data_IF_205243360242
#
_entry.id   IF_205243360242
#
_cell.length_a   1.000
_cell.length_b   1.000
_cell.length_c   1.000
_cell.angle_alpha   90.00
_cell.angle_beta   90.00
_cell.angle_gamma   90.00
#
_symmetry.space_group_name_H-M   'P 1'
#
loop_
_entity.id
_entity.type
_entity.pdbx_description
1 polymer ?
#
# COMPACT_ATOMS: atom_id res chain seq x y z
N UNK A 1 3.74 -2.14 -16.45
CA UNK A 1 2.84 -1.34 -16.46
C UNK A 1 3.78 -0.37 -17.90
N UNK A 2 4.80 0.42 -17.49
CA UNK A 2 5.37 1.71 -18.72
C UNK A 2 5.45 0.58 -19.60
N UNK A 3 6.27 -0.54 -19.84
CA UNK A 3 6.78 -0.94 -20.90
C UNK A 3 5.87 -1.76 -21.85
N UNK A 4 4.48 -2.37 -21.55
CA UNK A 4 3.15 -2.48 -22.09
C UNK A 4 2.44 -1.12 -22.79
N UNK A 5 2.64 -0.14 -21.99
CA UNK A 5 1.71 1.34 -22.43
C UNK A 5 2.99 1.42 -24.05
N UNK A 6 3.90 1.68 -23.95
CA UNK A 6 4.97 1.45 -25.10
C UNK A 6 4.45 0.88 -26.08
N UNK A 7 4.84 -0.50 -26.07
CA UNK A 7 4.14 -1.62 -26.63
C UNK A 7 2.67 -0.93 -27.21
N UNK A 8 1.72 -0.77 -26.72
CA UNK A 8 0.50 -0.80 -26.89
C UNK A 8 0.27 0.17 -27.69
N UNK A 9 0.59 1.02 -27.69
CA UNK A 9 1.29 2.91 -28.49
C UNK A 9 1.91 2.52 -29.09
N UNK A 10 2.78 2.22 -29.42
CA UNK A 10 3.10 1.97 -30.72
C UNK A 10 2.21 1.44 -31.61
N UNK A 11 1.26 -0.26 -31.26
CA UNK A 11 0.44 -0.78 -32.17
C UNK A 11 -0.54 -0.03 -32.66
N UNK A 12 -1.07 1.03 -31.55
CA UNK A 12 -1.73 1.81 -31.81
C UNK A 12 -1.56 3.12 -32.55
N UNK A 13 -0.03 3.35 -33.12
CA UNK A 13 0.40 4.55 -33.83
C UNK A 13 0.54 5.66 -33.35
N UNK A 14 0.18 5.80 -31.48
CA UNK A 14 0.28 6.87 -30.67
C UNK A 14 2.25 6.87 -30.42
N UNK A 15 2.35 7.66 -29.69
CA UNK A 15 3.74 8.17 -29.18
C UNK A 15 4.12 7.04 -27.82
N UNK A 16 4.62 5.95 -28.20
CA UNK A 16 5.28 5.34 -26.90
C UNK A 16 5.98 5.68 -26.44
N UNK A 17 6.95 7.45 -26.15
CA UNK A 17 7.74 7.56 -25.10
C UNK A 17 6.48 7.86 -24.57
N UNK A 18 5.48 8.83 -24.46
CA UNK A 18 4.34 9.65 -23.45
C UNK A 18 4.04 8.10 -22.81
N UNK A 19 3.64 7.05 -23.68
CA UNK A 19 2.50 6.26 -22.73
C UNK A 19 3.46 5.73 -22.04
N UNK A 20 5.03 5.05 -22.40
CA UNK A 20 5.51 4.87 -21.16
C UNK A 20 6.06 5.51 -19.93
N UNK A 21 5.82 6.96 -20.04
CA UNK A 21 6.14 7.80 -19.02
C UNK A 21 4.76 8.25 -18.37
N UNK A 22 3.75 8.05 -18.74
CA UNK A 22 2.48 7.74 -18.30
C UNK A 22 2.31 6.65 -17.21
N UNK A 23 2.69 5.54 -17.86
CA UNK A 23 2.34 4.48 -17.10
C UNK A 23 3.41 3.74 -15.92
N UNK A 24 4.47 4.53 -16.12
CA UNK A 24 5.82 4.87 -15.27
C UNK A 24 5.59 5.79 -14.11
N UNK A 25 4.65 6.62 -14.13
CA UNK A 25 4.24 7.49 -13.34
C UNK A 25 2.72 7.58 -12.68
N UNK A 26 1.53 6.17 -13.20
CA UNK A 26 0.39 6.09 -12.75
C UNK A 26 -0.01 6.23 -11.12
N UNK A 27 0.93 5.35 -10.66
CA UNK A 27 0.78 5.13 -9.27
C UNK A 27 1.98 6.53 -8.88
N UNK A 28 2.22 7.23 -8.81
CA UNK A 28 3.45 8.42 -8.21
C UNK A 28 2.52 8.90 -6.90
N UNK A 29 1.33 8.78 -7.18
CA UNK A 29 0.41 9.45 -5.86
C UNK A 29 0.41 8.52 -4.57
N UNK A 30 1.04 7.26 -4.78
CA UNK A 30 1.34 6.08 -3.67
C UNK A 30 1.92 6.45 -2.81
N UNK A 31 3.23 7.41 -3.12
CA UNK A 31 4.67 8.10 -3.05
C UNK A 31 4.76 8.91 -1.82
N UNK A 32 3.89 9.94 -1.27
CA UNK A 32 3.78 10.70 -0.78
C UNK A 32 3.70 10.27 1.01
N UNK A 33 4.46 10.49 2.28
CA UNK A 33 3.48 9.67 3.11
C UNK A 33 2.66 10.20 3.91
N UNK A 34 2.18 11.04 3.78
CA UNK A 34 1.07 11.72 4.40
C UNK A 34 0.06 11.79 3.50
N UNK A 35 -0.96 10.81 4.77
CA UNK A 35 -2.31 10.21 4.09
C UNK A 35 -2.93 11.53 3.39
N UNK A 36 -3.82 10.51 1.88
CA UNK A 36 -3.70 11.40 1.09
C UNK A 36 -5.36 12.09 1.38
N UNK A 37 -6.35 13.19 1.32
CA UNK A 37 -7.41 13.14 1.26
C UNK A 37 -8.27 12.83 -0.57
N UNK A 38 -7.48 12.64 -0.94
CA UNK A 38 -7.15 12.04 -2.70
C UNK A 38 -7.26 10.74 -3.13
N UNK A 39 -7.81 10.23 -3.73
CA UNK A 39 -7.51 8.96 -4.37
C UNK A 39 -6.01 9.20 -5.12
N UNK A 40 -4.98 8.16 -4.75
CA UNK A 40 -4.12 8.44 -5.29
C UNK A 40 -3.67 8.72 -6.98
N UNK A 41 -4.78 8.29 -8.06
CA UNK A 41 -4.58 8.74 -9.09
C UNK A 41 -4.74 10.14 -8.97
N UNK A 42 -5.56 11.27 -8.76
CA UNK A 42 -5.85 12.58 -8.50
C UNK A 42 -4.70 13.46 -7.85
N UNK A 43 -4.25 12.42 -6.79
CA UNK A 43 -2.94 13.13 -5.68
C UNK A 43 -1.73 13.28 -6.97
N UNK A 44 -1.51 11.75 -7.89
CA UNK A 44 -0.80 11.94 -8.89
C UNK A 44 -0.72 12.17 -9.82
N UNK A 45 -2.19 12.95 -10.33
CA UNK A 45 -2.40 13.74 -11.41
C UNK A 45 -1.32 15.22 -10.90
N UNK A 46 -1.98 15.66 -9.71
CA UNK A 46 -1.41 17.14 -8.99
C UNK A 46 -0.13 17.43 -8.98
N UNK A 47 0.56 16.22 -8.46
CA UNK A 47 1.93 15.90 -8.41
C UNK A 47 2.32 16.36 -10.17
N UNK A 48 2.41 15.57 -11.04
CA UNK A 48 2.86 15.65 -11.93
C UNK A 48 2.44 17.13 -12.84
N UNK A 49 1.22 17.69 -12.52
CA UNK A 49 1.08 19.03 -13.17
C UNK A 49 1.91 19.66 -12.00
N UNK A 50 2.34 19.78 -10.71
CA UNK A 50 2.95 20.38 -10.08
C UNK A 50 4.79 20.60 -10.84
N UNK A 51 5.06 19.30 -11.58
CA UNK A 51 6.61 18.87 -11.81
C UNK A 51 6.26 19.24 -13.60
N UNK A 52 5.41 20.18 -13.88
CA UNK A 52 5.32 20.35 -15.10
C UNK A 52 5.71 19.20 -15.78
N UNK A 53 4.57 18.11 -16.05
CA UNK A 53 4.38 16.91 -16.85
C UNK A 53 3.35 17.37 -18.04
N UNK A 54 3.79 16.73 -18.96
CA UNK A 54 2.82 17.29 -20.24
C UNK A 54 1.16 16.86 -20.16
N UNK A 55 0.27 18.09 -20.30
CA UNK A 55 -1.35 17.88 -20.05
C UNK A 55 -1.75 16.46 -20.08
N UNK A 56 -0.85 15.26 -21.32
CA UNK A 56 -1.49 14.36 -21.72
C UNK A 56 -1.40 12.68 -20.41
N UNK A 57 -0.22 13.41 -19.86
CA UNK A 57 0.32 12.51 -19.17
C UNK A 57 -0.31 12.57 -17.96
N UNK A 58 -0.63 13.73 -16.92
CA UNK A 58 -1.37 14.26 -15.85
C UNK A 58 -2.78 13.93 -16.21
N UNK A 59 -3.43 13.99 -17.51
CA UNK A 59 -4.45 13.23 -17.85
C UNK A 59 -4.73 11.68 -17.05
N UNK A 60 -4.29 11.05 -17.97
CA UNK A 60 -3.49 9.40 -18.16
C UNK A 60 -3.26 8.89 -16.68
N UNK A 61 -2.48 9.94 -15.97
CA UNK A 61 -2.63 9.09 -14.35
C UNK A 61 -3.52 9.82 -13.55
N UNK A 62 -4.33 10.60 -13.66
CA UNK A 62 -5.81 10.92 -12.42
C UNK A 62 -6.78 10.23 -13.56
N UNK A 63 -6.94 9.87 -14.69
CA UNK A 63 -7.93 9.20 -14.97
C UNK A 63 -7.90 7.47 -15.48
N UNK A 64 -6.95 6.78 -14.56
CA UNK A 64 -6.40 5.65 -14.83
C UNK A 64 -7.36 4.56 -13.91
N UNK A 65 -8.20 5.08 -13.15
CA UNK A 65 -9.30 4.41 -12.13
C UNK A 65 -10.30 4.96 -12.46
N UNK A 66 -10.92 5.53 -13.69
CA UNK A 66 -11.94 6.60 -13.82
C UNK A 66 -12.65 7.75 -12.95
N UNK A 67 -11.26 7.98 -11.89
CA UNK A 67 -11.77 9.42 -11.04
C UNK A 67 -11.74 10.87 -11.93
N UNK A 68 -11.31 10.46 -13.03
CA UNK A 68 -11.99 11.74 -14.16
C UNK A 68 -11.96 11.64 -14.99
N UNK A 69 -12.41 12.63 -15.98
CA UNK A 69 -12.58 11.92 -17.72
C UNK A 69 -11.18 12.26 -18.24
N UNK A 70 -11.41 11.06 -19.22
CA UNK A 70 -10.33 10.46 -19.94
C UNK A 70 -10.72 11.26 -21.31
N UNK A 71 -9.21 12.50 -21.41
CA UNK A 71 -9.17 13.21 -22.40
C UNK A 71 -8.13 13.10 -23.59
N UNK A 72 -7.73 11.92 -23.76
CA UNK A 72 -6.58 11.47 -24.44
C UNK A 72 -6.96 9.89 -24.64
N UNK A 73 -6.14 9.19 -25.63
CA UNK A 73 -5.97 7.37 -25.64
C UNK A 73 -4.59 7.35 -24.92
N UNK A 74 -3.93 8.44 -24.06
CA UNK A 74 -3.28 7.56 -23.23
C UNK A 74 -4.10 6.90 -21.89
N UNK A 75 -4.52 7.69 -21.35
CA UNK A 75 -5.49 7.15 -19.91
C UNK A 75 -6.30 5.82 -20.58
N UNK A 76 -6.59 5.27 -21.06
CA UNK A 76 -7.10 3.94 -21.71
C UNK A 76 -5.78 2.93 -22.09
N UNK A 77 -4.75 3.35 -22.32
CA UNK A 77 -4.27 2.56 -22.63
C UNK A 77 -3.27 2.41 -20.69
N UNK A 78 -2.92 3.16 -19.93
CA UNK A 78 -2.41 3.32 -19.05
C UNK A 78 -3.51 2.44 -17.77
N UNK A 79 -4.94 2.47 -17.79
CA UNK A 79 -5.59 1.96 -17.21
C UNK A 79 -5.36 0.37 -17.78
N UNK A 80 -5.88 -0.14 -19.30
CA UNK A 80 -5.84 -1.58 -19.64
C UNK A 80 -4.06 -2.13 -18.93
N UNK A 81 -3.40 -1.80 -19.66
CA UNK A 81 -2.12 -1.70 -18.98
C UNK A 81 -1.72 -2.13 -17.70
N UNK A 82 -2.24 -1.43 -16.36
CA UNK A 82 -2.22 -1.77 -15.04
C UNK A 82 -3.18 -2.76 -15.18
N UNK A 83 -4.23 -2.63 -15.76
CA UNK A 83 -5.24 -4.15 -14.94
C UNK A 83 -4.21 -5.34 -15.89
N UNK A 84 -3.44 -5.20 -17.16
CA UNK A 84 -2.64 -6.34 -17.27
C UNK A 84 -1.61 -6.69 -16.72
N UNK A 85 -0.63 -5.82 -16.34
CA UNK A 85 0.46 -6.31 -15.72
C UNK A 85 -0.38 -6.77 -14.31
N UNK A 86 -1.04 -6.06 -13.61
CA UNK A 86 -1.58 -6.88 -12.00
C UNK A 86 -2.22 -8.07 -12.10
N UNK A 87 -2.55 -8.53 -13.39
CA UNK A 87 -2.66 -9.97 -13.46
C UNK A 87 -2.26 -10.90 -13.76
N UNK A 88 -0.48 -10.61 -14.10
CA UNK A 88 0.48 -11.64 -14.76
C UNK A 88 0.32 -12.52 -12.93
N UNK A 89 0.51 -13.77 -13.19
CA UNK A 89 1.65 -14.52 -12.25
C UNK A 89 2.46 -13.98 -11.55
N UNK A 90 1.99 -14.17 -10.68
CA UNK A 90 3.22 -13.68 -9.46
C UNK A 90 3.17 -11.75 -9.28
N UNK A 91 2.67 -11.45 -10.14
CA UNK A 91 2.50 -9.70 -9.68
C UNK A 91 1.69 -9.09 -8.55
N UNK A 92 1.16 -9.70 -7.50
CA UNK A 92 0.10 -9.49 -6.64
C UNK A 92 0.86 -10.67 -5.42
N UNK A 93 1.35 -12.02 -5.96
CA UNK A 93 2.38 -12.51 -5.05
C UNK A 93 2.91 -12.16 -3.95
N UNK A 94 3.71 -11.54 -4.36
CA UNK A 94 4.61 -10.06 -3.37
C UNK A 94 4.05 -9.54 -2.26
N UNK A 95 2.97 -8.58 -3.09
CA UNK A 95 2.32 -8.07 -2.05
C UNK A 95 1.38 -8.90 -0.56
N UNK A 96 1.49 -10.07 -1.17
CA UNK A 96 0.47 -10.94 -0.56
C UNK A 96 1.56 -11.92 0.86
N UNK A 97 2.38 -12.27 0.29
CA UNK A 97 3.32 -12.50 1.03
C UNK A 97 4.25 -11.83 1.79
N UNK A 98 4.25 -10.65 1.31
CA UNK A 98 4.74 -9.23 2.37
C UNK A 98 3.73 -8.98 3.15
N UNK A 99 2.34 -8.92 2.94
CA UNK A 99 1.45 -8.92 3.62
C UNK A 99 1.28 -10.23 4.82
N UNK A 100 1.25 -11.05 4.72
CA UNK A 100 1.36 -12.43 5.57
C UNK A 100 2.60 -11.79 6.15
N UNK A 101 4.00 -12.14 6.27
CA UNK A 101 4.78 -11.97 6.35
C UNK A 101 4.96 -10.65 7.98
N UNK A 102 4.52 -9.36 7.25
CA UNK A 102 4.01 -8.50 8.14
C UNK A 102 3.30 -9.00 9.45
N UNK A 103 2.29 -9.96 9.09
CA UNK A 103 1.47 -10.29 10.44
C UNK A 103 1.95 -11.15 11.19
N UNK A 104 2.94 -11.83 10.63
CA UNK A 104 3.72 -12.88 11.30
C UNK A 104 4.20 -11.98 12.47
N UNK A 105 5.49 -11.15 11.66
CA UNK A 105 6.36 -9.79 12.76
C UNK A 105 5.23 -9.70 13.50
N UNK A 106 4.52 -9.23 13.41
CA UNK A 106 3.89 -8.67 14.52
C UNK A 106 3.39 -9.46 15.71
N UNK A 107 2.92 -10.45 15.02
CA UNK A 107 2.32 -11.53 16.04
C UNK A 107 3.68 -11.96 16.89
N UNK A 108 4.63 -12.03 16.34
CA UNK A 108 6.28 -12.50 16.58
C UNK A 108 6.38 -11.97 17.85
N UNK A 109 6.95 -10.75 17.07
CA UNK A 109 6.98 -9.18 18.37
C UNK A 109 6.51 -9.39 19.48
N UNK A 110 5.22 -9.34 19.39
CA UNK A 110 4.67 -9.25 20.90
C UNK A 110 4.63 -10.80 21.58
N UNK A 111 4.57 -11.94 21.48
CA UNK A 111 4.43 -13.15 21.39
C UNK A 111 6.18 -13.74 22.17
N UNK A 112 7.22 -12.87 21.45
CA UNK A 112 8.71 -12.52 22.81
C UNK A 112 8.58 -12.12 23.84
N UNK A 113 7.42 -11.77 24.35
CA UNK A 113 7.30 -10.92 25.63
C UNK A 113 7.09 -11.82 27.01
N UNK A 114 7.47 -11.98 28.10
CA UNK A 114 7.04 -12.85 28.94
C UNK A 114 5.93 -13.31 29.12
N UNK A 115 5.60 -14.24 29.68
CA UNK A 115 4.02 -14.26 30.02
C UNK A 115 2.59 -14.15 29.03
N UNK A 116 3.15 -13.83 27.68
CA UNK A 116 2.73 -14.21 26.47
C UNK A 116 2.14 -15.20 26.73
N UNK A 117 1.25 -16.04 26.05
CA UNK A 117 0.72 -17.42 25.75
C UNK A 117 0.31 -17.45 23.80
N UNK A 118 -0.19 -16.88 23.80
CA UNK A 118 -0.86 -16.67 22.27
C UNK A 118 -0.82 -15.20 21.75
N UNK A 119 -1.14 -15.11 20.38
CA UNK A 119 -1.09 -13.73 19.71
C UNK A 119 -2.10 -14.13 18.16
N UNK A 120 -2.40 -12.73 18.41
CA UNK A 120 -3.57 -13.10 17.10
C UNK A 120 -3.36 -11.13 16.07
N UNK A 121 -2.77 -11.63 15.08
CA UNK A 121 -3.52 -10.33 13.99
C UNK A 121 -4.22 -10.74 13.27
N UNK A 122 -5.98 -10.03 13.70
CA UNK A 122 -7.16 -9.86 13.27
C UNK A 122 -7.35 -8.23 12.47
N UNK A 123 -8.43 -9.04 11.90
CA UNK A 123 -8.71 -6.88 10.90
C UNK A 123 -7.57 -6.69 9.63
N UNK A 124 -6.89 -7.67 9.54
CA UNK A 124 -6.37 -7.34 8.19
C UNK A 124 -5.20 -6.86 9.11
N UNK A 125 -4.82 -7.01 9.95
CA UNK A 125 -3.38 -6.43 10.76
C UNK A 125 -3.90 -5.07 11.77
N UNK A 126 -5.05 -4.97 11.47
CA UNK A 126 -5.68 -3.40 12.03
C UNK A 126 -5.60 -3.91 14.04
N UNK A 127 -6.06 -4.73 14.12
CA UNK A 127 -6.08 -5.10 15.86
C UNK A 127 -4.88 -6.32 16.43
N UNK A 128 -4.00 -6.32 16.90
CA UNK A 128 -3.15 -7.54 17.93
C UNK A 128 -4.04 -7.77 19.26
N UNK A 129 -4.34 -8.71 19.31
CA UNK A 129 -4.82 -9.22 20.63
C UNK A 129 -3.51 -10.64 20.97
N UNK A 130 -3.33 -10.32 22.29
CA UNK A 130 -2.17 -10.88 23.17
C UNK A 130 -2.86 -11.21 24.07
N UNK A 131 -2.88 -12.82 24.12
CA UNK A 131 -3.47 -13.65 25.66
C UNK A 131 -2.30 -13.63 26.25
N UNK A 132 -2.45 -13.55 27.22
CA UNK A 132 -1.70 -13.06 28.84
C UNK A 132 -1.57 -14.88 29.51
N UNK A 133 -0.79 -15.24 30.68
CA UNK A 133 -1.07 -15.87 31.37
C UNK A 133 -1.67 -15.37 32.58
N UNK A 134 -2.61 -15.58 32.94
CA UNK A 134 -3.24 -15.17 34.79
C UNK A 134 -2.41 -15.61 35.57
N UNK A 135 -1.59 -16.52 36.00
CA UNK A 135 -0.62 -16.80 36.59
C UNK A 135 0.75 -16.29 36.63
N UNK A 136 1.09 -15.51 35.51
CA UNK A 136 2.03 -15.08 35.04
C UNK A 136 2.27 -13.36 35.03
N UNK A 137 1.25 -13.00 34.64
CA UNK A 137 1.05 -11.16 34.76
C UNK A 137 -0.06 -10.86 35.34
N UNK A 138 -0.21 -9.89 36.22
CA UNK A 138 -1.02 -8.77 36.59
C UNK A 138 -1.50 -7.97 36.07
N UNK A 139 -2.49 -7.39 36.50
CA UNK A 139 -3.35 -5.96 35.70
C UNK A 139 -2.53 -4.93 35.19
N UNK A 140 -1.75 -4.55 36.61
CA UNK A 140 -0.86 -3.98 36.47
C UNK A 140 0.22 -3.88 35.34
N UNK A 141 0.61 -4.96 35.21
CA UNK A 141 1.68 -6.05 34.19
C UNK A 141 1.06 -5.79 32.68
N UNK A 142 -0.28 -6.13 32.49
CA UNK A 142 -1.08 -6.32 31.57
C UNK A 142 -1.39 -4.99 30.84
N UNK A 143 -1.38 -3.77 31.61
CA UNK A 143 -1.15 -2.04 31.47
C UNK A 143 -0.10 -1.62 30.53
N UNK A 144 0.86 -2.16 31.53
CA UNK A 144 2.13 -1.70 30.64
C UNK A 144 2.82 -2.63 29.48
N UNK A 145 2.30 -4.36 29.54
CA UNK A 145 2.47 -4.88 28.41
C UNK A 145 2.26 -4.13 27.08
N UNK A 146 1.23 -3.93 27.31
CA UNK A 146 0.19 -3.16 26.05
C UNK A 146 0.91 -1.72 25.51
N UNK A 147 1.70 -0.91 26.28
CA UNK A 147 2.15 -0.13 26.09
C UNK A 147 3.54 0.46 25.16
N UNK A 148 4.47 -1.03 26.19
CA UNK A 148 5.44 -1.66 25.62
C UNK A 148 5.55 -2.23 24.16
N UNK A 149 4.10 -3.21 24.10
CA UNK A 149 4.19 -3.31 22.36
C UNK A 149 4.23 -2.25 21.82
N UNK A 150 3.05 -1.46 21.55
CA UNK A 150 3.02 -0.45 20.94
C UNK A 150 3.71 0.43 20.49
N UNK A 151 4.66 0.68 21.91
CA UNK A 151 6.38 1.12 21.41
C UNK A 151 7.20 0.51 20.53
N UNK A 152 7.11 -0.84 20.90
CA UNK A 152 8.41 -1.72 20.43
C UNK A 152 7.69 -1.97 18.84
N UNK A 153 6.23 -1.71 18.41
CA UNK A 153 6.01 -2.12 16.88
C UNK A 153 6.55 -0.42 15.86
N UNK A 154 5.92 0.51 17.07
CA UNK A 154 6.19 1.70 16.47
C UNK A 154 7.89 1.86 16.19
N UNK A 155 8.50 1.93 16.92
CA UNK A 155 10.39 1.70 16.84
C UNK A 155 10.73 0.85 15.68
N UNK A 156 10.30 -1.14 15.70
CA UNK A 156 10.99 -1.97 14.74
C UNK A 156 10.48 -1.82 13.45
N UNK A 157 8.90 -1.66 13.48
CA UNK A 157 8.11 -1.86 12.35
C UNK A 157 7.81 -0.72 11.45
N UNK A 158 8.22 -1.62 10.01
CA UNK A 158 7.13 0.26 9.09
C UNK A 158 5.67 -0.54 9.02
N UNK A 159 4.78 0.09 9.59
CA UNK A 159 3.15 -0.73 9.38
C UNK A 159 2.76 0.39 9.11
N UNK A 160 1.55 0.49 8.22
CA UNK A 160 0.84 1.37 7.43
C UNK A 160 -0.25 1.43 8.17
N UNK A 161 -0.64 2.48 8.95
CA UNK A 161 -1.74 2.84 9.93
C UNK A 161 -1.56 2.48 11.38
N UNK A 162 -2.56 2.64 12.11
CA UNK A 162 -3.18 2.61 13.59
C UNK A 162 -3.22 0.94 13.61
N UNK A 163 -2.60 0.20 14.84
CA UNK A 163 -2.69 -1.02 15.10
C UNK A 163 -3.67 -0.97 16.67
N UNK A 164 -4.54 -1.75 16.70
CA UNK A 164 -5.30 -1.37 18.08
C UNK A 164 -4.60 -2.61 19.08
N UNK A 165 -4.26 -2.31 20.16
CA UNK A 165 -3.60 -3.36 20.92
C UNK A 165 -4.30 -4.26 21.67
N UNK A 166 -5.13 -5.06 22.35
CA UNK A 166 -5.72 -6.03 23.04
C UNK A 166 -4.68 -6.59 23.63
N UNK A 167 -4.91 -7.20 25.05
CA UNK A 167 -4.15 -7.61 26.09
C UNK A 167 -5.08 -8.02 26.51
N UNK A 168 -5.38 -9.83 27.01
CA UNK A 168 -6.49 -10.40 27.40
C UNK A 168 -5.99 -11.50 28.37
#
# INVERSE_FOLDING_TARGET
TANLCAVMASELGLNPKKAKRAGLLHDIGKVPDEEPELPHALLGMKLAEKYKEKPDICNAIGAHHDETEMTSLLAPIVQVCDAISGARPGARREIVEAYIKRLNDLEQLAMAYPGVTKTYAIQAGRELRVIVGADKIDDKQTESLSGEIAKKIQDEMTYPGQVKITVI
#
